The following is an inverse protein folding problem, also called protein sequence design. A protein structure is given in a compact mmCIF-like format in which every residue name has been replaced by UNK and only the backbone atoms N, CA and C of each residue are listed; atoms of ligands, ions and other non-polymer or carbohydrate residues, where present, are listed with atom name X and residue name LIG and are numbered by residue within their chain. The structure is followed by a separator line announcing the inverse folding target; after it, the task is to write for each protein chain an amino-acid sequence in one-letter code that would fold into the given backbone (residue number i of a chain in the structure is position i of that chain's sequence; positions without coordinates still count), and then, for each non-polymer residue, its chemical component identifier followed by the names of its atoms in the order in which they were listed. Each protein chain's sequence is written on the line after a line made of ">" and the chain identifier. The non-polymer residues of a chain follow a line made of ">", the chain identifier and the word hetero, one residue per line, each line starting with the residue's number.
data_IF_152683351457
#
_entry.id   IF_152683351457
#
_cell.length_a   1.000
_cell.length_b   1.000
_cell.length_c   1.000
_cell.angle_alpha   90.00
_cell.angle_beta   90.00
_cell.angle_gamma   90.00
#
_symmetry.space_group_name_H-M   'P 1'
#
loop_
_entity.id
_entity.type
_entity.pdbx_description
1 polymer ?
#
# COMPACT_ATOMS: atom_id res chain seq x y z
N UNK A 1 -3.09 16.12 15.12
CA UNK A 1 -2.02 15.57 16.14
C UNK A 1 -1.29 14.10 16.40
N UNK A 2 -2.19 13.29 15.66
CA UNK A 2 -1.84 12.03 15.78
C UNK A 2 -0.09 11.96 15.78
N UNK A 3 0.62 10.64 16.46
CA UNK A 3 1.82 10.52 16.57
C UNK A 3 1.63 8.48 16.75
N UNK A 4 2.96 8.25 16.24
CA UNK A 4 3.10 6.94 16.09
C UNK A 4 4.32 6.41 17.19
N UNK A 5 4.20 5.32 17.30
CA UNK A 5 5.43 4.95 18.36
C UNK A 5 5.74 3.24 18.82
N UNK A 6 6.26 2.82 18.98
CA UNK A 6 6.45 1.20 19.01
C UNK A 6 7.35 0.77 20.03
N UNK A 7 6.77 1.29 21.15
CA UNK A 7 6.97 1.13 22.77
C UNK A 7 7.42 -0.22 23.56
N UNK A 8 7.23 -1.11 22.85
CA UNK A 8 7.63 -2.88 23.70
C UNK A 8 9.18 -2.94 24.03
N UNK A 9 10.06 -1.84 23.54
CA UNK A 9 11.49 -2.34 24.38
C UNK A 9 11.82 -1.59 25.22
N UNK A 10 10.62 0.05 25.53
CA UNK A 10 10.60 0.21 26.39
C UNK A 10 10.06 -0.69 28.20
N UNK A 11 9.59 -1.38 27.89
CA UNK A 11 9.18 -2.47 28.91
C UNK A 11 8.97 -4.44 28.79
N UNK A 12 9.99 -4.43 27.83
CA UNK A 12 11.36 -5.47 27.75
C UNK A 12 9.87 -6.49 26.93
N UNK A 13 9.21 -6.40 26.08
CA UNK A 13 8.37 -7.19 25.21
C UNK A 13 8.93 -7.40 23.88
N UNK A 14 8.58 -8.77 23.23
CA UNK A 14 8.95 -8.74 22.02
C UNK A 14 8.14 -7.94 21.00
N UNK A 15 8.64 -8.07 19.62
CA UNK A 15 8.04 -7.17 18.62
C UNK A 15 7.89 -8.03 17.37
N UNK A 16 7.30 -9.46 17.57
CA UNK A 16 7.62 -10.22 16.59
C UNK A 16 6.02 -9.62 15.40
N UNK A 17 5.70 -9.04 15.09
CA UNK A 17 4.85 -8.64 14.74
C UNK A 17 5.43 -7.47 13.59
N UNK A 18 6.50 -6.59 14.31
CA UNK A 18 7.42 -5.52 13.70
C UNK A 18 7.83 -5.97 12.20
N UNK A 19 8.34 -7.31 11.66
CA UNK A 19 9.07 -7.67 10.31
C UNK A 19 8.60 -7.07 8.97
N UNK A 20 7.15 -6.63 9.12
CA UNK A 20 6.85 -5.48 7.49
C UNK A 20 6.78 -4.48 7.58
N UNK A 21 7.10 -3.80 8.81
CA UNK A 21 7.49 -2.60 9.22
C UNK A 21 8.58 -2.23 8.23
N UNK A 22 10.04 -3.06 8.22
CA UNK A 22 11.32 -2.79 7.47
C UNK A 22 10.91 -2.60 6.22
N UNK A 23 10.06 -2.45 5.53
CA UNK A 23 9.87 -2.79 3.97
C UNK A 23 9.03 -1.41 3.70
N UNK A 24 8.54 -0.76 4.57
CA UNK A 24 7.59 0.50 4.72
C UNK A 24 8.41 1.64 4.67
N UNK A 25 9.36 1.87 5.47
CA UNK A 25 10.69 3.29 5.99
C UNK A 25 11.49 2.71 5.86
N UNK A 26 12.77 3.75 6.12
CA UNK A 26 14.17 3.87 5.72
C UNK A 26 14.62 2.86 7.19
N UNK A 27 15.42 1.94 7.09
CA UNK A 27 15.59 1.05 7.80
C UNK A 27 16.03 1.67 8.88
N UNK A 28 17.32 3.12 9.05
CA UNK A 28 17.62 3.37 9.97
C UNK A 28 16.36 3.95 10.89
N UNK A 29 15.69 4.46 10.44
CA UNK A 29 14.32 5.80 10.87
C UNK A 29 13.49 4.00 11.58
N UNK A 30 14.21 3.29 11.11
CA UNK A 30 12.51 2.27 11.79
C UNK A 30 13.44 1.45 13.13
N UNK A 31 15.16 1.36 12.72
CA UNK A 31 16.07 0.96 14.14
C UNK A 31 15.87 2.02 15.50
N UNK A 32 15.13 3.21 14.75
CA UNK A 32 15.63 4.12 15.86
C UNK A 32 14.27 4.17 16.39
N UNK A 33 12.89 3.94 15.97
CA UNK A 33 11.77 3.80 16.12
C UNK A 33 11.52 2.58 17.46
N UNK A 34 12.23 1.48 16.73
CA UNK A 34 12.14 0.29 17.20
C UNK A 34 13.03 -0.07 18.98
N UNK A 35 14.29 0.88 18.65
CA UNK A 35 15.24 0.86 19.75
C UNK A 35 14.97 2.18 20.96
N UNK A 36 14.90 3.17 20.36
CA UNK A 36 13.71 3.91 21.37
C UNK A 36 13.00 4.15 21.64
N UNK A 37 11.69 3.54 21.28
CA UNK A 37 10.17 3.41 21.23
C UNK A 37 9.94 5.40 21.63
N UNK A 38 10.82 6.36 20.94
CA UNK A 38 10.23 7.49 20.76
C UNK A 38 9.07 7.59 19.99
N UNK A 39 7.96 8.66 20.01
CA UNK A 39 7.33 9.03 18.89
C UNK A 39 7.55 9.63 18.17
N UNK A 40 6.73 9.57 17.08
CA UNK A 40 7.17 10.63 15.82
C UNK A 40 5.84 10.99 15.37
N UNK A 41 5.68 12.48 14.90
CA UNK A 41 4.57 13.47 14.68
C UNK A 41 3.77 12.50 13.43
N UNK A 42 2.65 13.17 12.84
CA UNK A 42 2.18 12.32 11.58
C UNK A 42 3.06 13.33 10.96
N UNK A 43 3.35 14.48 10.60
CA UNK A 43 4.57 15.06 9.60
C UNK A 43 5.63 14.39 9.46
N UNK A 44 6.05 14.31 10.54
CA UNK A 44 7.29 12.76 10.73
C UNK A 44 7.17 11.69 9.56
N UNK A 45 6.10 11.56 9.86
CA UNK A 45 5.38 9.75 9.50
C UNK A 45 5.46 10.16 7.77
N UNK A 46 4.60 11.64 7.27
CA UNK A 46 4.71 11.81 5.88
C UNK A 46 6.10 11.74 5.55
N UNK A 47 6.89 12.56 6.17
CA UNK A 47 8.39 12.76 5.69
C UNK A 47 8.71 11.77 4.93
N UNK A 48 8.95 10.68 5.72
CA UNK A 48 9.44 9.31 5.97
C UNK A 48 9.07 8.36 5.03
N UNK A 49 7.54 9.00 3.81
CA UNK A 49 6.58 7.65 3.53
C UNK A 49 5.59 6.63 4.19
N UNK A 50 5.86 7.05 5.48
CA UNK A 50 4.95 5.88 6.87
C UNK A 50 3.75 6.18 6.41
N UNK A 51 3.03 7.65 5.83
CA UNK A 51 1.49 8.29 5.60
C UNK A 51 1.38 8.41 4.70
N UNK A 52 0.53 8.83 3.66
CA UNK A 52 0.57 9.00 2.18
C UNK A 52 -0.29 10.54 2.51
N UNK A 53 -1.00 10.78 3.30
CA UNK A 53 -1.58 12.04 3.63
C UNK A 53 -1.51 12.58 4.83
N UNK A 54 -1.36 13.57 5.14
CA UNK A 54 -1.53 14.47 6.38
C UNK A 54 -2.77 15.36 6.43
N UNK A 55 -3.64 15.51 7.45
CA UNK A 55 -4.97 16.55 6.76
C UNK A 55 -5.06 17.06 8.40
N UNK A 56 -6.19 17.91 8.74
CA UNK A 56 -6.80 18.52 9.50
C UNK A 56 -7.53 17.33 9.84
N UNK A 57 -7.98 16.91 11.33
CA UNK A 57 -8.89 15.46 11.85
C UNK A 57 -10.61 16.38 11.25
N UNK A 58 -10.68 17.26 10.75
CA UNK A 58 -11.83 17.35 10.31
C UNK A 58 -12.28 16.86 8.69
N UNK A 59 -10.93 16.94 8.17
CA UNK A 59 -11.00 16.40 6.88
C UNK A 59 -10.91 14.63 6.57
N UNK A 60 -10.11 14.10 7.74
CA UNK A 60 -9.78 12.74 7.38
C UNK A 60 -10.47 11.45 7.03
N UNK A 61 -11.70 11.51 7.30
CA UNK A 61 -12.97 11.10 6.89
C UNK A 61 -13.11 11.01 5.28
N UNK A 62 -13.28 12.56 4.86
CA UNK A 62 -13.62 13.04 3.75
C UNK A 62 -12.23 12.99 2.58
N UNK A 63 -10.77 12.94 3.02
CA UNK A 63 -9.52 12.76 2.49
C UNK A 63 -9.61 10.89 2.25
N UNK A 64 -9.77 10.08 3.30
CA UNK A 64 -9.55 8.76 3.43
C UNK A 64 -10.93 8.47 2.29
N UNK A 65 -11.94 8.85 2.26
CA UNK A 65 -13.23 8.31 1.69
C UNK A 65 -12.82 8.61 -0.26
N UNK A 66 -12.24 9.91 -0.59
CA UNK A 66 -11.90 10.44 -1.45
C UNK A 66 -10.72 9.29 -2.21
N UNK A 67 -9.88 9.02 -1.42
CA UNK A 67 -8.61 7.90 -1.68
C UNK A 67 -8.99 6.21 -2.23
N UNK A 68 -10.12 6.04 -1.23
CA UNK A 68 -10.95 4.56 -1.43
C UNK A 68 -11.88 5.12 -2.68
N UNK A 69 -12.70 5.93 -2.69
CA UNK A 69 -13.71 6.16 -4.36
C UNK A 69 -11.82 5.84 -5.50
N UNK A 70 -11.04 6.19 -5.19
CA UNK A 70 -9.94 6.26 -6.78
C UNK A 70 -9.91 4.78 -6.58
N UNK A 71 -9.51 4.15 -5.52
CA UNK A 71 -9.42 3.04 -5.69
C UNK A 71 -10.01 2.21 -6.11
N UNK A 72 -11.54 2.75 -6.05
CA UNK A 72 -12.87 1.57 -5.93
C UNK A 72 -13.19 1.69 -7.77
N UNK A 73 -12.82 2.88 -8.25
CA UNK A 73 -12.81 3.32 -9.55
C UNK A 73 -12.07 2.47 -10.56
N UNK A 74 -10.98 1.88 -9.97
CA UNK A 74 -10.18 1.01 -10.77
C UNK A 74 -10.53 -0.52 -10.92
N UNK A 75 -9.69 -1.31 -11.54
CA UNK A 75 -10.23 -2.52 -12.09
C UNK A 75 -9.66 -3.58 -11.47
N UNK A 76 -10.60 -4.33 -10.69
CA UNK A 76 -10.35 -4.96 -8.96
C UNK A 76 -9.48 -5.95 -8.71
N UNK A 77 -9.47 -6.75 -10.50
CA UNK A 77 -8.61 -7.79 -10.57
C UNK A 77 -6.93 -6.86 -10.67
N UNK A 78 -7.14 -5.83 -11.27
CA UNK A 78 -5.99 -5.37 -11.31
C UNK A 78 -5.22 -4.10 -10.09
N UNK A 79 -5.96 -4.24 -9.22
CA UNK A 79 -5.73 -3.68 -7.47
C UNK A 79 -5.60 -4.54 -6.59
N UNK A 80 -5.93 -5.59 -7.04
CA UNK A 80 -5.37 -6.85 -5.92
C UNK A 80 -4.29 -7.60 -6.57
N UNK A 81 -4.17 -8.06 -7.56
CA UNK A 81 -3.10 -8.50 -8.22
C UNK A 81 -1.46 -7.27 -8.19
N UNK A 82 -1.39 -5.83 -8.00
CA UNK A 82 -0.68 -5.26 -7.80
C UNK A 82 -0.64 -5.47 -6.27
N UNK A 83 -1.03 -5.23 -5.69
CA UNK A 83 -1.09 -4.89 -3.97
C UNK A 83 -0.37 -6.41 -3.96
N UNK A 84 -0.99 -7.44 -4.17
CA UNK A 84 -0.15 -8.69 -3.89
C UNK A 84 1.67 -8.90 -4.31
N UNK A 85 1.51 -8.38 -5.81
CA UNK A 85 2.94 -8.02 -6.38
C UNK A 85 3.62 -7.26 -5.69
N UNK A 86 3.22 -6.12 -4.95
CA UNK A 86 4.07 -5.36 -3.74
C UNK A 86 4.88 -6.67 -2.60
N UNK A 87 3.74 -7.31 -2.15
CA UNK A 87 4.27 -7.73 -1.22
C UNK A 87 5.53 -8.96 -1.44
N UNK A 88 4.92 -9.94 -2.45
CA UNK A 88 5.59 -10.76 -3.14
C UNK A 88 7.16 -10.20 -3.33
N UNK A 89 7.19 -8.79 -4.18
CA UNK A 89 8.92 -8.33 -4.32
C UNK A 89 9.54 -8.00 -3.21
N UNK A 90 8.79 -7.94 -1.88
CA UNK A 90 9.92 -7.67 -0.82
C UNK A 90 10.52 -8.72 -0.56
N UNK A 91 9.61 -10.19 -0.96
CA UNK A 91 10.21 -11.50 -0.49
C UNK A 91 11.25 -12.14 -1.43
N UNK A 92 11.21 -11.68 -2.96
CA UNK A 92 12.63 -12.45 -3.69
C UNK A 92 13.10 -10.96 -4.47
N UNK A 93 14.52 -12.11 -5.01
CA UNK A 93 15.29 -11.79 -5.94
C UNK A 93 14.41 -11.27 -7.40
N UNK A 94 14.90 -9.44 -7.77
CA UNK A 94 14.19 -9.21 -8.64
C UNK A 94 14.07 -10.25 -9.77
N UNK A 95 15.00 -11.54 -10.30
CA UNK A 95 14.37 -12.11 -11.10
C UNK A 95 12.95 -13.12 -11.30
N UNK A 96 13.11 -13.54 -9.84
CA UNK A 96 12.32 -14.20 -9.22
C UNK A 96 10.54 -13.20 -8.98
N UNK A 97 10.82 -12.24 -8.76
CA UNK A 97 9.59 -11.53 -8.73
C UNK A 97 8.90 -10.94 -10.15
N UNK A 98 9.81 -10.62 -10.95
CA UNK A 98 9.55 -10.34 -12.31
C UNK A 98 8.58 -11.79 -13.42
N UNK A 99 9.43 -12.99 -12.67
CA UNK A 99 8.62 -13.92 -12.92
C UNK A 99 7.45 -14.48 -12.43
N UNK A 100 7.14 -14.36 -11.14
CA UNK A 100 5.92 -14.33 -10.31
C UNK A 100 5.29 -13.26 -10.71
N UNK A 101 5.34 -11.91 -11.26
CA UNK A 101 4.26 -10.68 -11.45
C UNK A 101 3.85 -11.40 -12.80
N UNK A 102 4.57 -12.16 -13.65
CA UNK A 102 3.73 -12.40 -14.87
C UNK A 102 2.73 -13.50 -14.25
N UNK A 103 3.02 -14.69 -13.62
CA UNK A 103 1.62 -15.25 -13.48
C UNK A 103 0.50 -14.73 -12.28
N UNK A 104 1.14 -13.53 -11.45
CA UNK A 104 -0.03 -13.45 -10.93
C UNK A 104 -1.02 -11.99 -12.41
N UNK A 105 -0.28 -11.44 -12.91
CA UNK A 105 -0.94 -10.47 -14.00
C UNK A 105 -1.36 -11.58 -14.88
N UNK A 106 -1.23 -13.15 -15.36
CA UNK A 106 -1.90 -13.78 -16.44
C UNK A 106 -3.40 -13.98 -16.14
N UNK A 107 -4.03 -14.13 -15.27
CA UNK A 107 -5.54 -13.81 -14.96
C UNK A 107 -5.90 -12.72 -15.53
N UNK A 108 -5.59 -11.66 -14.76
CA UNK A 108 -6.17 -9.99 -15.82
C UNK A 108 -5.90 -9.63 -16.55
N UNK A 109 -4.51 -10.01 -17.17
CA UNK A 109 -5.35 -9.82 -18.68
C UNK A 109 -5.56 -10.45 -19.75
N UNK A 110 -6.49 -12.11 -19.36
CA UNK A 110 -6.97 -12.56 -19.58
C UNK A 110 -8.85 -12.45 -19.08
N UNK A 111 -8.87 -10.67 -18.67
CA UNK A 111 -10.34 -11.18 -17.84
C UNK A 111 -10.94 -9.99 -18.87
N UNK A 112 -12.40 -9.95 -18.38
CA UNK A 112 -13.36 -9.22 -19.01
C UNK A 112 -13.05 -7.76 -18.99
N UNK A 113 -12.47 -7.68 -17.53
CA UNK A 113 -11.99 -6.24 -17.76
C UNK A 113 -10.62 -5.26 -18.00
N UNK A 114 -10.03 -6.58 -18.72
CA UNK A 114 -8.78 -6.36 -19.46
C UNK A 114 -9.35 -5.78 -21.28
N UNK A 115 -10.39 -6.30 -21.46
CA UNK A 115 -10.83 -5.52 -22.52
C UNK A 115 -12.07 -4.27 -22.60
N UNK A 116 -12.65 -4.37 -21.22
CA UNK A 116 -13.06 -3.02 -20.83
C UNK A 116 -12.71 -1.75 -20.63
N UNK A 117 -11.15 -1.70 -19.98
CA UNK A 117 -10.66 -0.57 -19.95
C UNK A 117 -10.36 -0.01 -21.13
N UNK A 118 -9.77 -0.54 -22.40
CA UNK A 118 -9.05 -0.10 -23.60
C UNK A 118 -10.61 0.41 -24.38
N UNK A 119 -11.97 -0.55 -24.55
CA UNK A 119 -12.62 0.16 -24.83
C UNK A 119 -13.68 1.21 -24.36
N UNK A 120 -14.01 1.24 -22.71
CA UNK A 120 -14.14 2.61 -22.20
C UNK A 120 -13.54 3.91 -22.28
N UNK A 121 -12.19 3.35 -22.76
CA UNK A 121 -10.86 4.53 -22.77
C UNK A 121 -11.08 5.06 -23.85
N UNK A 122 -11.73 4.78 -25.13
CA UNK A 122 -11.73 5.26 -27.00
C UNK A 122 -13.17 5.29 -26.80
N UNK A 123 -13.93 5.03 -26.35
CA UNK A 123 -15.10 5.62 -26.10
C UNK A 123 -15.83 6.76 -25.09
N UNK A 124 -14.53 7.17 -24.33
CA UNK A 124 -14.31 8.43 -23.23
C UNK A 124 -15.18 8.38 -22.57
N UNK A 125 -16.19 6.93 -21.77
CA UNK A 125 -16.94 6.81 -20.67
C UNK A 125 -16.23 6.06 -19.87
N UNK A 126 -16.95 6.00 -18.60
CA UNK A 126 -16.77 5.17 -17.34
C UNK A 126 -16.56 4.09 -17.94
N UNK A 127 -15.49 3.10 -17.04
CA UNK A 127 -15.11 1.60 -17.08
C UNK A 127 -16.63 0.91 -16.73
N UNK A 128 -17.15 0.03 -16.90
CA UNK A 128 -18.17 -1.22 -16.08
C UNK A 128 -17.24 -2.44 -15.65
N UNK A 129 -16.16 -2.22 -14.51
CA UNK A 129 -15.79 -3.63 -13.93
C UNK A 129 -16.60 -4.64 -13.59
N UNK A 130 -16.47 -5.58 -14.29
CA UNK A 130 -16.99 -6.97 -13.44
C UNK A 130 -16.26 -7.83 -12.61
N UNK A 131 -14.71 -7.43 -12.41
CA UNK A 131 -14.15 -8.65 -11.57
C UNK A 131 -13.60 -10.08 -12.17
N UNK A 132 -14.09 -10.25 -13.67
CA UNK A 132 -13.33 -11.33 -13.92
C UNK A 132 -13.52 -11.19 -15.43
#
# INVERSE_FOLDING_TARGET
>A
TATFAITEAKVGRGMVWAPPLIHMIPQRIMLELLLTGRPISAARAYEIGFVNRVVPPTELMTESLALAREIVAAAPLTVAAAKEMVYLSTEMGRTAALRAARHLFAPVLNSADAQEGPAAFREKRVPRWQGR
#
